data_IF_174495624708
#
_entry.id   IF_174495624708
#
_cell.length_a   1.000
_cell.length_b   1.000
_cell.length_c   1.000
_cell.angle_alpha   90.00
_cell.angle_beta   90.00
_cell.angle_gamma   90.00
#
_symmetry.space_group_name_H-M   'P 1'
#
loop_
_entity.id
_entity.type
_entity.pdbx_description
1 polymer ?
2 branched ?
3 non-polymer ?
4 non-polymer ?
5 water ?
#
# COMPACT_ATOMS: atom_id res chain seq x y z
N UNK A 2 -5.33 9.99 -8.30
CA UNK A 2 -4.03 10.22 -7.69
C UNK A 2 -3.59 8.99 -6.91
N UNK A 3 -2.45 8.43 -7.34
CA UNK A 3 -1.88 7.23 -6.74
C UNK A 3 -0.64 7.63 -5.95
N UNK A 4 -0.47 7.05 -4.77
CA UNK A 4 0.69 7.32 -3.94
C UNK A 4 1.48 6.04 -3.70
N UNK A 5 2.80 6.13 -3.84
CA UNK A 5 3.71 5.00 -3.58
C UNK A 5 4.76 5.62 -2.64
N UNK A 6 5.49 4.77 -1.94
CA UNK A 6 6.57 5.20 -1.06
C UNK A 6 7.69 4.21 -1.35
N UNK A 7 8.89 4.72 -1.58
CA UNK A 7 10.00 3.81 -1.87
C UNK A 7 11.34 4.43 -1.58
N UNK A 8 12.33 3.58 -1.27
CA UNK A 8 13.69 4.06 -1.07
C UNK A 8 14.39 3.64 -2.36
N UNK A 9 15.70 3.85 -2.45
CA UNK A 9 16.40 3.50 -3.68
C UNK A 9 16.35 2.01 -3.99
N UNK A 10 16.39 1.17 -2.96
CA UNK A 10 16.35 -0.28 -3.13
C UNK A 10 15.12 -0.76 -3.89
N UNK A 11 14.01 -0.04 -3.75
CA UNK A 11 12.76 -0.41 -4.40
C UNK A 11 12.38 0.39 -5.65
N UNK A 12 13.31 1.19 -6.16
CA UNK A 12 13.02 2.01 -7.35
C UNK A 12 12.57 1.19 -8.56
N UNK A 13 13.25 0.07 -8.83
CA UNK A 13 12.88 -0.75 -9.98
C UNK A 13 11.49 -1.38 -9.81
N UNK A 14 11.19 -1.87 -8.61
CA UNK A 14 9.89 -2.47 -8.32
C UNK A 14 8.78 -1.42 -8.39
N UNK A 15 9.09 -0.21 -7.92
CA UNK A 15 8.14 0.90 -7.97
C UNK A 15 7.70 1.12 -9.42
N UNK A 16 8.68 1.10 -10.33
CA UNK A 16 8.41 1.29 -11.75
C UNK A 16 7.43 0.25 -12.31
N UNK A 17 7.67 -1.02 -11.99
CA UNK A 17 6.81 -2.10 -12.46
C UNK A 17 5.41 -1.96 -11.87
N UNK A 18 5.32 -1.65 -10.58
CA UNK A 18 4.00 -1.50 -9.95
C UNK A 18 3.25 -0.34 -10.59
N UNK A 19 3.94 0.77 -10.80
CA UNK A 19 3.33 1.96 -11.39
C UNK A 19 2.81 1.65 -12.79
N UNK A 20 3.60 0.92 -13.57
CA UNK A 20 3.15 0.59 -14.90
C UNK A 20 1.93 -0.34 -14.86
N UNK A 21 1.83 -1.20 -13.85
CA UNK A 21 0.66 -2.06 -13.78
C UNK A 21 -0.58 -1.17 -13.58
N UNK A 22 -0.42 -0.08 -12.85
CA UNK A 22 -1.55 0.83 -12.64
C UNK A 22 -1.95 1.48 -13.96
N UNK A 23 -0.98 1.96 -14.72
CA UNK A 23 -1.29 2.58 -16.00
C UNK A 23 -1.96 1.56 -16.93
N UNK A 24 -1.39 0.37 -17.02
CA UNK A 24 -1.94 -0.66 -17.88
C UNK A 24 -3.41 -0.94 -17.57
N UNK A 25 -3.76 -0.89 -16.29
CA UNK A 25 -5.14 -1.16 -15.87
C UNK A 25 -6.12 0.00 -16.07
N UNK A 26 -5.61 1.16 -16.45
CA UNK A 26 -6.47 2.32 -16.67
C UNK A 26 -6.09 3.04 -17.96
N UNK A 27 -6.36 2.39 -19.12
CA UNK A 27 -6.04 2.95 -20.43
C UNK A 27 -6.64 4.32 -20.74
N UNK A 28 -7.75 4.69 -20.11
CA UNK A 28 -8.35 6.00 -20.38
C UNK A 28 -8.54 6.87 -19.15
N UNK A 29 -7.68 6.71 -18.16
CA UNK A 29 -7.77 7.54 -16.96
C UNK A 29 -6.42 8.18 -16.72
N UNK A 30 -6.41 9.47 -16.38
CA UNK A 30 -5.17 10.16 -16.07
C UNK A 30 -4.69 9.59 -14.74
N UNK A 31 -3.45 9.13 -14.72
CA UNK A 31 -2.90 8.59 -13.48
C UNK A 31 -1.76 9.49 -13.03
N UNK A 32 -2.01 10.21 -11.95
CA UNK A 32 -1.01 11.10 -11.40
C UNK A 32 -0.36 10.40 -10.21
N UNK A 33 0.92 10.05 -10.40
CA UNK A 33 1.69 9.37 -9.36
C UNK A 33 2.40 10.36 -8.43
N UNK A 34 2.33 10.08 -7.12
CA UNK A 34 2.96 10.91 -6.10
C UNK A 34 3.83 9.92 -5.33
N UNK A 35 5.14 10.04 -5.47
CA UNK A 35 6.04 9.11 -4.80
C UNK A 35 6.72 9.72 -3.57
N UNK A 36 6.53 9.07 -2.43
CA UNK A 36 7.16 9.51 -1.19
C UNK A 36 8.56 8.92 -1.35
N UNK A 37 9.48 9.80 -1.69
CA UNK A 37 10.87 9.45 -1.99
C UNK A 37 11.80 9.49 -0.77
N UNK A 38 12.20 8.32 -0.31
CA UNK A 38 13.07 8.23 0.85
C UNK A 38 14.55 8.10 0.49
N UNK A 39 14.94 8.54 -0.69
CA UNK A 39 16.34 8.45 -1.05
C UNK A 39 16.65 7.82 -2.40
N UNK A 40 15.71 7.89 -3.34
CA UNK A 40 15.92 7.31 -4.67
C UNK A 40 16.93 8.19 -5.45
N UNK A 41 17.94 7.57 -6.05
CA UNK A 41 18.95 8.30 -6.81
C UNK A 41 18.35 9.04 -7.99
N UNK A 42 19.07 10.05 -8.47
CA UNK A 42 18.60 10.81 -9.62
C UNK A 42 18.46 9.88 -10.81
N UNK A 43 19.40 8.95 -10.94
CA UNK A 43 19.37 8.01 -12.05
C UNK A 43 18.14 7.13 -11.98
N UNK A 44 17.80 6.67 -10.78
CA UNK A 44 16.65 5.80 -10.64
C UNK A 44 15.33 6.54 -10.82
N UNK A 45 15.30 7.83 -10.49
CA UNK A 45 14.07 8.58 -10.67
C UNK A 45 13.85 8.79 -12.16
N UNK A 46 14.92 9.10 -12.90
CA UNK A 46 14.81 9.32 -14.33
C UNK A 46 14.39 8.01 -15.00
N UNK A 47 14.95 6.89 -14.54
CA UNK A 47 14.61 5.59 -15.11
C UNK A 47 13.14 5.24 -14.89
N UNK A 48 12.64 5.49 -13.68
CA UNK A 48 11.24 5.20 -13.38
C UNK A 48 10.36 6.05 -14.30
N UNK A 49 10.63 7.34 -14.34
CA UNK A 49 9.85 8.28 -15.14
C UNK A 49 9.88 7.92 -16.62
N UNK A 50 11.06 7.56 -17.11
CA UNK A 50 11.21 7.20 -18.52
C UNK A 50 10.34 6.03 -18.97
N UNK A 51 10.00 5.14 -18.04
CA UNK A 51 9.18 3.98 -18.37
C UNK A 51 7.67 4.20 -18.25
N UNK A 52 7.27 5.36 -17.76
CA UNK A 52 5.84 5.62 -17.60
C UNK A 52 5.25 6.39 -18.77
N UNK A 53 3.94 6.54 -18.77
CA UNK A 53 3.22 7.23 -19.84
C UNK A 53 3.69 8.68 -20.01
N UNK A 54 3.83 9.09 -21.26
CA UNK A 54 4.27 10.45 -21.56
C UNK A 54 5.71 10.72 -21.19
N UNK A 55 6.47 9.65 -20.93
CA UNK A 55 7.86 9.82 -20.55
C UNK A 55 7.95 10.20 -19.08
N UNK A 56 6.88 9.93 -18.34
CA UNK A 56 6.87 10.25 -16.93
C UNK A 56 6.45 11.67 -16.62
N UNK A 57 5.50 12.19 -17.39
CA UNK A 57 5.03 13.55 -17.16
C UNK A 57 4.05 13.61 -15.98
N UNK A 58 3.49 12.45 -15.62
CA UNK A 58 2.54 12.40 -14.52
C UNK A 58 3.10 11.77 -13.23
N UNK A 59 4.37 12.04 -12.92
CA UNK A 59 4.93 11.52 -11.69
C UNK A 59 5.80 12.55 -10.99
N UNK A 60 5.53 12.72 -9.70
CA UNK A 60 6.25 13.69 -8.89
C UNK A 60 6.84 12.98 -7.68
N UNK A 61 8.12 13.19 -7.46
CA UNK A 61 8.80 12.57 -6.33
C UNK A 61 8.83 13.58 -5.22
N UNK A 62 8.40 13.15 -4.03
CA UNK A 62 8.35 14.02 -2.86
C UNK A 62 9.36 13.53 -1.82
N UNK A 63 10.38 14.34 -1.58
CA UNK A 63 11.41 13.99 -0.63
C UNK A 63 10.88 13.85 0.80
N UNK A 64 11.22 12.74 1.43
CA UNK A 64 10.82 12.49 2.81
C UNK A 64 12.11 12.12 3.55
N UNK A 65 12.19 12.52 4.82
CA UNK A 65 13.36 12.23 5.64
C UNK A 65 13.10 10.93 6.41
N UNK A 66 13.73 9.83 5.99
CA UNK A 66 13.54 8.55 6.68
C UNK A 66 13.81 8.60 8.18
N UNK A 67 14.74 9.46 8.60
CA UNK A 67 15.08 9.56 10.02
C UNK A 67 13.88 10.02 10.85
N UNK A 68 12.88 10.64 10.23
CA UNK A 68 11.71 11.10 10.97
C UNK A 68 11.05 9.99 11.78
N UNK A 69 11.12 8.76 11.27
CA UNK A 69 10.49 7.63 11.95
C UNK A 69 11.48 6.67 12.60
N UNK A 70 12.67 7.18 12.89
CA UNK A 70 13.73 6.38 13.49
C UNK A 70 13.35 5.67 14.79
N UNK A 71 12.57 6.32 15.63
CA UNK A 71 12.20 5.71 16.90
C UNK A 71 11.16 4.60 16.84
N UNK A 72 10.53 4.43 15.68
CA UNK A 72 9.50 3.40 15.49
C UNK A 72 10.06 1.99 15.27
N UNK A 73 9.36 0.96 15.76
CA UNK A 73 9.85 -0.41 15.59
C UNK A 73 10.06 -0.85 14.15
N UNK A 74 11.14 -1.59 13.94
CA UNK A 74 11.48 -2.10 12.63
C UNK A 74 11.98 -3.54 12.81
N UNK A 75 11.03 -4.43 13.12
CA UNK A 75 11.32 -5.84 13.37
C UNK A 75 11.18 -6.79 12.16
N UNK A 76 10.35 -6.43 11.19
CA UNK A 76 10.15 -7.26 10.01
C UNK A 76 11.31 -7.02 9.05
N UNK A 77 12.16 -8.03 8.91
CA UNK A 77 13.36 -7.95 8.09
C UNK A 77 13.21 -7.48 6.64
N UNK A 78 12.18 -7.95 5.94
CA UNK A 78 12.05 -7.54 4.55
C UNK A 78 11.52 -6.11 4.37
N UNK A 79 11.27 -5.42 5.48
CA UNK A 79 10.73 -4.07 5.39
C UNK A 79 11.67 -2.97 5.87
N UNK A 80 11.83 -1.92 5.07
CA UNK A 80 12.69 -0.79 5.44
C UNK A 80 11.87 0.32 6.11
N UNK A 81 12.56 1.24 6.75
CA UNK A 81 11.91 2.34 7.47
C UNK A 81 10.96 3.19 6.63
N UNK A 82 11.14 3.16 5.32
CA UNK A 82 10.28 3.95 4.43
C UNK A 82 8.79 3.55 4.57
N UNK A 83 8.56 2.37 5.13
CA UNK A 83 7.18 1.89 5.31
C UNK A 83 6.35 2.82 6.21
N UNK A 84 7.01 3.67 6.99
CA UNK A 84 6.29 4.61 7.87
C UNK A 84 5.98 5.97 7.23
N UNK A 85 6.56 6.25 6.07
CA UNK A 85 6.35 7.56 5.44
C UNK A 85 4.89 7.92 5.21
N UNK A 86 4.07 6.91 4.97
CA UNK A 86 2.65 7.13 4.69
C UNK A 86 1.96 7.89 5.82
N UNK A 87 2.47 7.76 7.04
CA UNK A 87 1.87 8.43 8.19
C UNK A 87 1.82 9.97 8.05
N UNK A 88 2.76 10.54 7.29
CA UNK A 88 2.79 11.99 7.08
C UNK A 88 2.19 12.43 5.75
N UNK A 89 1.34 11.58 5.18
CA UNK A 89 0.72 11.88 3.89
C UNK A 89 0.02 13.25 3.86
N UNK A 90 -0.59 13.62 4.98
CA UNK A 90 -1.27 14.90 5.07
C UNK A 90 -0.32 16.09 4.95
N UNK A 91 0.96 15.87 5.26
CA UNK A 91 1.99 16.90 5.18
C UNK A 91 2.69 16.91 3.82
N UNK A 92 2.74 15.74 3.18
CA UNK A 92 3.39 15.59 1.89
C UNK A 92 2.59 15.96 0.65
N UNK A 93 1.27 15.85 0.72
CA UNK A 93 0.44 16.15 -0.44
C UNK A 93 -0.62 17.21 -0.13
N UNK A 94 -0.56 18.31 -0.87
CA UNK A 94 -1.48 19.42 -0.67
C UNK A 94 -2.55 19.52 -1.74
N UNK A 95 -2.21 19.11 -2.96
CA UNK A 95 -3.12 19.19 -4.10
C UNK A 95 -4.25 18.17 -4.22
N UNK A 96 -4.37 17.25 -3.26
CA UNK A 96 -5.44 16.24 -3.36
C UNK A 96 -6.29 16.07 -2.12
N UNK A 97 -7.59 15.94 -2.32
CA UNK A 97 -8.50 15.73 -1.20
C UNK A 97 -8.61 14.22 -0.96
N UNK A 98 -8.27 13.44 -1.99
CA UNK A 98 -8.33 11.98 -1.91
C UNK A 98 -7.18 11.37 -2.69
N UNK A 99 -6.53 10.36 -2.10
CA UNK A 99 -5.45 9.67 -2.78
C UNK A 99 -5.58 8.17 -2.53
N UNK A 100 -5.06 7.38 -3.46
CA UNK A 100 -5.09 5.95 -3.32
C UNK A 100 -3.64 5.50 -3.14
N UNK A 101 -3.34 5.04 -1.93
CA UNK A 101 -2.02 4.59 -1.57
C UNK A 101 -1.86 3.10 -1.84
N UNK A 102 -0.74 2.74 -2.47
CA UNK A 102 -0.45 1.34 -2.77
C UNK A 102 0.96 1.00 -2.32
N UNK A 103 1.15 -0.21 -1.82
CA UNK A 103 2.46 -0.69 -1.42
C UNK A 103 3.14 -0.95 -2.76
N UNK A 104 4.44 -1.19 -2.70
CA UNK A 104 5.24 -1.44 -3.92
C UNK A 104 5.04 -2.86 -4.42
N UNK A 105 4.79 -3.78 -3.48
CA UNK A 105 4.60 -5.19 -3.81
C UNK A 105 3.17 -5.52 -4.24
N UNK A 106 2.60 -4.70 -5.11
CA UNK A 106 1.26 -4.93 -5.62
C UNK A 106 1.30 -4.98 -7.14
N UNK A 107 0.34 -5.69 -7.70
CA UNK A 107 0.22 -5.83 -9.14
C UNK A 107 -1.26 -5.60 -9.44
N UNK A 108 -1.58 -4.45 -10.04
CA UNK A 108 -2.96 -4.12 -10.35
C UNK A 108 -3.37 -4.92 -11.57
N UNK A 109 -4.42 -5.73 -11.42
CA UNK A 109 -4.90 -6.59 -12.51
C UNK A 109 -6.24 -6.18 -13.11
N UNK A 110 -6.93 -5.25 -12.46
CA UNK A 110 -8.22 -4.76 -12.97
C UNK A 110 -8.41 -3.31 -12.53
N UNK A 111 -9.36 -2.62 -13.15
CA UNK A 111 -9.63 -1.22 -12.85
C UNK A 111 -9.85 -0.93 -11.37
N UNK A 112 -9.30 0.20 -10.92
CA UNK A 112 -9.42 0.64 -9.53
C UNK A 112 -10.54 1.68 -9.38
N UNK A 113 -11.20 1.99 -10.49
CA UNK A 113 -12.27 3.00 -10.47
C UNK A 113 -13.33 2.77 -9.39
N UNK A 114 -13.86 1.54 -9.28
CA UNK A 114 -14.89 1.27 -8.26
C UNK A 114 -14.40 1.66 -6.88
N UNK A 115 -13.14 1.36 -6.58
CA UNK A 115 -12.56 1.70 -5.28
C UNK A 115 -12.41 3.21 -5.20
N UNK A 116 -11.77 3.79 -6.21
CA UNK A 116 -11.57 5.24 -6.27
C UNK A 116 -12.89 6.01 -6.12
N UNK A 117 -13.96 5.52 -6.73
CA UNK A 117 -15.25 6.20 -6.67
C UNK A 117 -15.98 6.02 -5.34
N UNK A 118 -15.43 5.21 -4.44
CA UNK A 118 -16.10 4.99 -3.15
C UNK A 118 -16.16 6.26 -2.31
N UNK A 119 -17.34 6.56 -1.77
CA UNK A 119 -17.49 7.75 -0.93
C UNK A 119 -17.09 7.39 0.51
N UNK A 120 -16.03 8.03 0.99
CA UNK A 120 -15.51 7.76 2.34
C UNK A 120 -16.25 8.51 3.44
N UNK A 121 -17.08 9.49 3.07
CA UNK A 121 -17.79 10.24 4.10
C UNK A 121 -16.80 10.86 5.06
N UNK A 122 -17.05 10.74 6.37
CA UNK A 122 -16.11 11.32 7.32
C UNK A 122 -15.17 10.26 7.89
N UNK A 123 -15.08 9.13 7.20
CA UNK A 123 -14.18 8.04 7.59
C UNK A 123 -12.76 8.50 7.27
N UNK A 124 -11.79 7.94 7.99
CA UNK A 124 -10.39 8.27 7.78
C UNK A 124 -9.85 7.69 6.48
N UNK A 125 -10.33 6.51 6.12
CA UNK A 125 -9.88 5.85 4.89
C UNK A 125 -10.72 4.64 4.56
N UNK A 126 -10.46 4.08 3.38
CA UNK A 126 -11.14 2.88 2.94
C UNK A 126 -10.03 1.86 2.77
N UNK A 127 -10.25 0.63 3.22
CA UNK A 127 -9.23 -0.41 3.12
C UNK A 127 -9.85 -1.80 3.16
N UNK A 128 -9.10 -2.80 2.69
CA UNK A 128 -9.62 -4.17 2.71
C UNK A 128 -9.20 -4.85 4.00
N UNK A 129 -10.00 -5.81 4.43
CA UNK A 129 -9.73 -6.56 5.67
C UNK A 129 -8.57 -7.53 5.52
N UNK A 130 -7.76 -7.64 6.57
CA UNK A 130 -6.62 -8.54 6.57
C UNK A 130 -7.01 -9.83 7.28
N UNK A 131 -7.28 -10.88 6.51
CA UNK A 131 -7.67 -12.19 7.05
C UNK A 131 -6.58 -12.84 7.89
N UNK A 132 -5.33 -12.58 7.51
CA UNK A 132 -4.19 -13.15 8.21
C UNK A 132 -4.16 -12.66 9.67
N UNK A 133 -4.31 -11.35 9.84
CA UNK A 133 -4.29 -10.78 11.18
C UNK A 133 -5.58 -11.05 11.94
N UNK A 134 -6.73 -11.02 11.25
CA UNK A 134 -8.01 -11.29 11.88
C UNK A 134 -8.07 -12.70 12.47
N UNK A 135 -7.39 -13.66 11.83
CA UNK A 135 -7.43 -15.00 12.37
C UNK A 135 -6.35 -15.25 13.40
N UNK A 136 -5.58 -14.21 13.72
CA UNK A 136 -4.54 -14.31 14.73
C UNK A 136 -5.30 -14.00 16.02
N UNK A 137 -6.00 -15.00 16.55
CA UNK A 137 -6.81 -14.84 17.76
C UNK A 137 -6.15 -14.06 18.90
N UNK A 138 -6.87 -13.05 19.37
CA UNK A 138 -6.37 -12.23 20.47
C UNK A 138 -5.44 -11.09 20.11
N UNK A 139 -4.87 -11.10 18.91
CA UNK A 139 -3.95 -10.03 18.54
C UNK A 139 -4.61 -8.67 18.47
N UNK A 140 -5.64 -8.57 17.65
CA UNK A 140 -6.40 -7.34 17.44
C UNK A 140 -6.68 -6.64 18.77
N UNK A 141 -7.07 -7.44 19.76
CA UNK A 141 -7.39 -6.93 21.08
C UNK A 141 -6.17 -6.36 21.80
N UNK A 142 -4.98 -6.87 21.49
CA UNK A 142 -3.75 -6.38 22.11
C UNK A 142 -3.51 -4.90 21.78
N UNK A 143 -3.97 -4.46 20.62
CA UNK A 143 -3.79 -3.06 20.24
C UNK A 143 -5.04 -2.20 20.43
N UNK A 144 -5.91 -2.65 21.33
CA UNK A 144 -7.11 -1.91 21.66
C UNK A 144 -8.33 -2.01 20.78
N UNK A 146 -11.79 -3.79 19.10
CA UNK A 146 -12.91 -4.62 19.53
C UNK A 146 -13.10 -5.75 18.54
N UNK A 147 -13.85 -6.77 18.95
CA UNK A 147 -14.12 -7.93 18.10
C UNK A 147 -14.82 -7.52 16.81
N UNK A 148 -15.66 -6.50 16.89
CA UNK A 148 -16.40 -6.02 15.73
C UNK A 148 -15.71 -5.01 14.85
N UNK A 149 -14.49 -4.63 15.22
CA UNK A 149 -13.74 -3.67 14.42
C UNK A 149 -12.73 -4.53 13.67
N UNK A 150 -12.80 -4.53 12.35
CA UNK A 150 -11.92 -5.38 11.56
C UNK A 150 -10.58 -4.77 11.21
N UNK A 151 -9.55 -5.57 11.45
CA UNK A 151 -8.17 -5.16 11.19
C UNK A 151 -7.94 -5.10 9.68
N UNK A 152 -7.51 -3.95 9.18
CA UNK A 152 -7.29 -3.82 7.75
C UNK A 152 -5.81 -3.89 7.38
N UNK A 153 -5.56 -4.23 6.12
CA UNK A 153 -4.19 -4.30 5.63
C UNK A 153 -3.85 -2.92 5.14
N UNK A 154 -2.64 -2.46 5.44
CA UNK A 154 -2.23 -1.10 5.06
C UNK A 154 -1.64 -0.99 3.67
N UNK A 155 -1.69 -2.06 2.90
CA UNK A 155 -1.11 -2.04 1.57
C UNK A 155 -1.89 -1.35 0.46
N UNK A 156 -3.19 -1.19 0.66
CA UNK A 156 -4.08 -0.53 -0.30
C UNK A 156 -5.00 0.36 0.53
N UNK A 157 -4.81 1.68 0.40
CA UNK A 157 -5.61 2.63 1.19
C UNK A 157 -6.18 3.80 0.40
N UNK A 158 -7.51 3.94 0.43
CA UNK A 158 -8.15 5.08 -0.21
C UNK A 158 -8.20 6.07 0.95
N UNK A 159 -7.43 7.15 0.83
CA UNK A 159 -7.32 8.10 1.92
C UNK A 159 -8.09 9.42 1.80
N UNK A 160 -8.82 9.74 2.86
CA UNK A 160 -9.59 10.98 2.93
C UNK A 160 -8.56 12.02 3.38
N UNK A 161 -7.69 12.42 2.46
CA UNK A 161 -6.62 13.36 2.78
C UNK A 161 -7.11 14.68 3.36
N UNK A 162 -8.25 15.16 2.88
CA UNK A 162 -8.79 16.42 3.38
C UNK A 162 -9.00 16.32 4.89
N UNK A 163 -9.49 15.16 5.35
CA UNK A 163 -9.72 14.93 6.78
C UNK A 163 -8.38 14.84 7.52
N UNK A 164 -7.44 14.11 6.93
CA UNK A 164 -6.12 13.96 7.55
C UNK A 164 -5.45 15.31 7.80
N UNK A 165 -5.56 16.24 6.85
CA UNK A 165 -4.93 17.55 7.00
C UNK A 165 -5.51 18.39 8.14
N UNK A 166 -6.67 17.97 8.67
CA UNK A 166 -7.28 18.66 9.79
C UNK A 166 -6.69 18.17 11.11
N UNK A 167 -5.78 17.20 11.03
CA UNK A 167 -5.17 16.63 12.23
C UNK A 167 -3.67 16.47 12.08
N UNK A 168 -2.99 16.19 13.19
CA UNK A 168 -1.55 15.97 13.19
C UNK A 168 -1.37 14.47 13.35
N UNK A 169 -1.48 13.76 12.22
CA UNK A 169 -1.39 12.31 12.18
C UNK A 169 -0.07 11.75 12.75
N UNK A 170 1.04 12.44 12.47
CA UNK A 170 2.34 11.99 12.98
C UNK A 170 2.41 12.06 14.51
N UNK A 171 1.88 13.14 15.09
CA UNK A 171 1.89 13.28 16.52
C UNK A 171 1.01 12.18 17.13
N UNK A 173 0.42 9.40 15.88
CA UNK A 173 1.12 8.13 15.65
C UNK A 173 2.19 7.89 16.71
N UNK A 174 2.99 8.92 16.98
CA UNK A 174 4.06 8.83 17.96
C UNK A 174 3.47 8.51 19.33
N UNK A 175 2.34 9.13 19.65
CA UNK A 175 1.67 8.91 20.93
C UNK A 175 1.13 7.49 21.02
N UNK A 176 0.60 6.97 19.91
CA UNK A 176 0.05 5.62 19.89
C UNK A 176 1.19 4.60 20.04
N UNK A 177 2.30 4.88 19.38
CA UNK A 177 3.47 3.98 19.45
C UNK A 177 4.00 3.92 20.87
N UNK A 178 3.97 5.07 21.55
CA UNK A 178 4.46 5.10 22.92
C UNK A 178 3.59 4.20 23.79
N UNK A 179 2.30 4.15 23.47
CA UNK A 179 1.34 3.34 24.24
C UNK A 179 1.32 1.85 23.90
N UNK A 180 1.66 1.50 22.67
CA UNK A 180 1.62 0.11 22.25
C UNK A 180 2.93 -0.49 21.74
N UNK A 181 4.02 0.25 21.83
CA UNK A 181 5.30 -0.23 21.31
C UNK A 181 5.78 -1.61 21.77
N UNK A 182 5.33 -2.06 22.94
CA UNK A 182 5.78 -3.35 23.44
C UNK A 182 4.92 -4.51 22.96
N UNK A 183 3.83 -4.23 22.25
CA UNK A 183 2.98 -5.30 21.78
C UNK A 183 2.74 -5.30 20.27
N UNK A 185 3.04 -5.74 16.47
CA UNK A 185 3.77 -6.72 15.68
C UNK A 185 3.82 -6.33 14.21
N UNK A 186 2.99 -5.36 13.81
CA UNK A 186 2.96 -4.99 12.41
C UNK A 186 3.30 -3.56 12.03
N UNK A 187 4.09 -2.90 12.87
CA UNK A 187 4.58 -1.56 12.59
C UNK A 187 3.57 -0.50 12.13
N UNK A 188 3.77 0.12 10.97
CA UNK A 188 2.86 1.16 10.50
C UNK A 188 1.41 0.71 10.35
N UNK A 189 1.24 -0.57 10.04
CA UNK A 189 -0.09 -1.13 9.87
C UNK A 189 -0.86 -1.12 11.19
N UNK A 190 -0.17 -1.41 12.31
CA UNK A 190 -0.82 -1.39 13.61
C UNK A 190 -1.27 0.03 13.94
N UNK A 191 -0.39 1.00 13.71
CA UNK A 191 -0.68 2.40 13.99
C UNK A 191 -1.94 2.88 13.30
N UNK A 192 -2.04 2.64 12.00
CA UNK A 192 -3.21 3.05 11.22
C UNK A 192 -4.49 2.42 11.77
N UNK A 193 -4.44 1.12 12.07
CA UNK A 193 -5.62 0.43 12.63
C UNK A 193 -5.99 0.99 13.99
N UNK A 194 -4.99 1.23 14.83
CA UNK A 194 -5.24 1.76 16.16
C UNK A 194 -5.83 3.16 16.16
N UNK A 195 -5.26 4.02 15.32
CA UNK A 195 -5.75 5.40 15.24
C UNK A 195 -7.11 5.56 14.59
N UNK A 196 -7.39 4.77 13.55
CA UNK A 196 -8.64 4.94 12.82
C UNK A 196 -9.78 3.96 13.06
N UNK A 197 -9.58 2.98 13.92
CA UNK A 197 -10.60 2.00 14.23
C UNK A 197 -11.94 2.70 14.49
N UNK A 198 -13.01 2.17 13.91
CA UNK A 198 -14.33 2.76 14.10
C UNK A 198 -14.61 3.82 13.06
N UNK A 199 -13.58 4.23 12.33
CA UNK A 199 -13.75 5.24 11.30
C UNK A 199 -13.13 4.74 10.01
N UNK A 200 -13.37 3.48 9.70
CA UNK A 200 -12.86 2.84 8.49
C UNK A 200 -13.98 2.35 7.57
N UNK A 201 -13.85 2.64 6.29
CA UNK A 201 -14.79 2.17 5.29
C UNK A 201 -14.13 0.89 4.76
N UNK A 202 -14.84 -0.22 4.75
CA UNK A 202 -14.22 -1.45 4.27
C UNK A 202 -14.50 -1.73 2.79
N UNK A 203 -13.43 -1.98 2.06
CA UNK A 203 -13.51 -2.27 0.63
C UNK A 203 -13.48 -3.78 0.45
N UNK A 204 -14.01 -4.28 -0.67
CA UNK A 204 -14.02 -5.71 -0.93
C UNK A 204 -12.59 -6.22 -1.08
N UNK A 205 -12.36 -7.47 -0.71
CA UNK A 205 -11.02 -8.04 -0.81
C UNK A 205 -10.46 -8.12 -2.21
N UNK A 206 -11.28 -7.86 -3.23
CA UNK A 206 -10.76 -7.91 -4.60
C UNK A 206 -9.70 -6.81 -4.80
N UNK A 207 -9.74 -5.79 -3.92
CA UNK A 207 -8.81 -4.68 -4.02
C UNK A 207 -7.54 -4.82 -3.20
N UNK A 208 -7.37 -5.97 -2.56
CA UNK A 208 -6.19 -6.25 -1.78
C UNK A 208 -6.20 -7.77 -1.57
N UNK A 209 -5.91 -8.50 -2.65
CA UNK A 209 -5.92 -9.96 -2.63
C UNK A 209 -4.55 -10.48 -2.26
N UNK A 211 -1.88 -13.47 -0.05
CA UNK A 211 -1.77 -14.93 0.05
C UNK A 211 -2.87 -15.60 0.88
N UNK A 212 -3.25 -14.98 1.99
CA UNK A 212 -4.28 -15.58 2.83
C UNK A 212 -5.64 -15.61 2.14
N UNK A 213 -5.93 -14.61 1.31
CA UNK A 213 -7.20 -14.54 0.57
C UNK A 213 -7.22 -15.70 -0.41
N UNK A 214 -6.05 -15.97 -1.01
CA UNK A 214 -5.94 -17.06 -1.97
C UNK A 214 -6.16 -18.40 -1.26
N UNK A 215 -5.48 -18.58 -0.13
CA UNK A 215 -5.60 -19.81 0.64
C UNK A 215 -7.04 -19.99 1.10
N UNK A 216 -7.71 -18.89 1.43
CA UNK A 216 -9.09 -18.94 1.89
C UNK A 216 -10.01 -19.56 0.85
N UNK A 222 -13.07 -21.35 6.73
CA UNK A 222 -13.99 -20.91 7.77
C UNK A 222 -13.78 -19.44 8.10
N UNK A 223 -14.81 -18.64 7.87
CA UNK A 223 -14.76 -17.20 8.15
C UNK A 223 -14.64 -16.96 9.66
N UNK A 224 -13.87 -15.95 10.03
CA UNK A 224 -13.67 -15.64 11.45
C UNK A 224 -14.89 -15.02 12.11
N UNK A 225 -15.80 -14.45 11.31
CA UNK A 225 -17.02 -13.83 11.85
C UNK A 225 -18.26 -14.19 11.05
N UNK A 226 -19.43 -14.12 11.70
CA UNK A 226 -20.69 -14.43 11.04
C UNK A 226 -21.30 -13.13 10.50
N UNK A 227 -20.79 -12.01 11.00
CA UNK A 227 -21.25 -10.68 10.59
C UNK A 227 -21.35 -10.63 9.06
N UNK A 228 -22.56 -10.44 8.52
CA UNK A 228 -22.78 -10.39 7.07
C UNK A 228 -21.92 -9.36 6.34
N UNK A 229 -21.66 -8.21 6.98
CA UNK A 229 -20.83 -7.20 6.34
C UNK A 229 -19.40 -7.74 6.22
N UNK A 230 -18.90 -8.34 7.30
CA UNK A 230 -17.57 -8.92 7.29
C UNK A 230 -17.48 -9.96 6.18
N UNK A 231 -18.51 -10.80 6.07
CA UNK A 231 -18.52 -11.85 5.05
C UNK A 231 -18.60 -11.28 3.64
N UNK A 232 -19.37 -10.21 3.46
CA UNK A 232 -19.51 -9.57 2.16
C UNK A 232 -18.16 -9.00 1.67
N UNK A 233 -17.45 -8.33 2.58
CA UNK A 233 -16.18 -7.70 2.24
C UNK A 233 -15.04 -8.70 2.05
N UNK A 234 -15.02 -9.77 2.82
CA UNK A 234 -13.93 -10.74 2.71
C UNK A 234 -14.12 -11.76 1.58
N UNK A 235 -15.33 -11.83 1.05
CA UNK A 235 -15.58 -12.73 -0.06
C UNK A 235 -15.18 -11.93 -1.29
N UNK A 236 -14.06 -12.30 -1.88
CA UNK A 236 -13.57 -11.60 -3.05
C UNK A 236 -14.53 -11.74 -4.23
N UNK A 237 -14.92 -10.61 -4.81
CA UNK A 237 -15.79 -10.63 -5.98
C UNK A 237 -14.83 -10.56 -7.17
N UNK A 239 -13.25 -10.32 -11.00
CA UNK A 239 -11.85 -10.72 -10.96
C UNK A 239 -11.03 -9.96 -9.91
N UNK A 240 -9.87 -10.50 -9.59
CA UNK A 240 -8.99 -9.85 -8.64
C UNK A 240 -8.58 -8.53 -9.28
N UNK A 241 -8.63 -7.44 -8.53
CA UNK A 241 -8.25 -6.11 -9.03
C UNK A 241 -6.81 -5.77 -8.62
N UNK A 242 -6.43 -6.21 -7.43
CA UNK A 242 -5.10 -5.95 -6.91
C UNK A 242 -4.49 -7.18 -6.23
N UNK A 243 -3.35 -7.66 -6.75
CA UNK A 243 -2.64 -8.78 -6.14
C UNK A 243 -1.67 -8.08 -5.21
N UNK A 244 -1.61 -8.51 -3.95
CA UNK A 244 -0.71 -7.91 -2.98
C UNK A 244 0.15 -9.03 -2.37
N UNK A 245 1.46 -8.99 -2.62
CA UNK A 245 2.37 -10.02 -2.14
C UNK A 245 3.00 -9.69 -0.79
N UNK A 246 2.18 -9.43 0.22
CA UNK A 246 2.70 -9.09 1.52
C UNK A 246 3.50 -10.26 2.10
N UNK A 247 4.47 -9.94 2.94
CA UNK A 247 5.29 -10.99 3.51
C UNK A 247 6.62 -11.04 2.81
N UNK A 248 7.55 -11.89 3.27
CA UNK A 248 8.89 -12.01 2.67
C UNK A 248 8.96 -12.54 1.23
N UNK A 249 7.95 -13.27 0.78
CA UNK A 249 7.97 -13.83 -0.56
C UNK A 249 7.45 -12.85 -1.60
N UNK A 250 8.36 -12.23 -2.35
CA UNK A 250 7.98 -11.25 -3.36
C UNK A 250 8.07 -11.79 -4.79
N UNK A 251 7.28 -11.23 -5.71
CA UNK A 251 7.30 -11.69 -7.10
C UNK A 251 8.63 -11.49 -7.83
N UNK A 252 9.48 -10.60 -7.31
CA UNK A 252 10.78 -10.35 -7.93
C UNK A 252 11.89 -11.26 -7.40
N UNK A 253 11.52 -12.17 -6.49
CA UNK A 253 12.51 -13.09 -5.94
C UNK A 253 12.39 -14.44 -6.63
N UNK A 254 13.25 -15.37 -6.21
CA UNK A 254 13.27 -16.71 -6.79
C UNK A 254 12.14 -17.53 -6.19
N UNK A 255 11.72 -18.54 -6.94
CA UNK A 255 10.66 -19.45 -6.54
C UNK A 255 9.47 -18.83 -5.81
N UNK A 256 8.93 -17.74 -6.37
CA UNK A 256 7.77 -17.10 -5.77
C UNK A 256 6.62 -17.97 -6.24
N UNK A 257 5.95 -18.62 -5.29
CA UNK A 257 4.84 -19.50 -5.64
C UNK A 257 3.49 -18.82 -5.44
N UNK A 258 3.53 -17.53 -5.11
CA UNK A 258 2.32 -16.76 -4.92
C UNK A 258 1.58 -16.67 -6.25
N UNK A 259 0.25 -16.67 -6.16
CA UNK A 259 -0.61 -16.60 -7.35
C UNK A 259 -0.44 -15.30 -8.14
N UNK A 260 -0.35 -15.44 -9.47
CA UNK A 260 -0.21 -14.28 -10.35
C UNK A 260 1.15 -13.61 -10.40
N UNK A 261 2.13 -14.18 -9.71
CA UNK A 261 3.47 -13.62 -9.69
C UNK A 261 4.09 -13.45 -11.08
N UNK A 262 3.70 -14.28 -12.05
CA UNK A 262 4.28 -14.24 -13.38
C UNK A 262 3.94 -12.94 -14.09
N UNK A 263 2.92 -12.21 -13.67
CA UNK A 263 2.60 -10.96 -14.35
C UNK A 263 3.68 -9.92 -14.03
N UNK A 264 4.41 -10.12 -12.94
CA UNK A 264 5.47 -9.19 -12.58
C UNK A 264 6.57 -9.24 -13.63
N UNK A 265 7.08 -10.43 -13.88
CA UNK A 265 8.14 -10.61 -14.88
C UNK A 265 7.63 -10.18 -16.26
N UNK A 266 6.37 -10.45 -16.53
CA UNK A 266 5.76 -10.08 -17.80
C UNK A 266 5.79 -8.55 -17.99
N UNK A 267 5.50 -7.81 -16.92
CA UNK A 267 5.53 -6.34 -16.98
C UNK A 267 6.96 -5.84 -17.07
N UNK A 268 7.83 -6.40 -16.23
CA UNK A 268 9.23 -6.00 -16.22
C UNK A 268 9.83 -6.12 -17.62
N UNK A 269 9.46 -7.19 -18.32
CA UNK A 269 9.98 -7.40 -19.66
C UNK A 269 9.41 -6.44 -20.69
N UNK A 270 8.34 -5.75 -20.34
CA UNK A 270 7.72 -4.79 -21.25
C UNK A 270 8.28 -3.40 -21.06
N UNK A 271 9.16 -3.24 -20.07
CA UNK A 271 9.74 -1.94 -19.78
C UNK A 271 10.47 -1.35 -20.98
N UNK A 272 10.25 -0.06 -21.18
CA UNK A 272 10.89 0.69 -22.26
C UNK A 272 12.39 0.84 -22.04
N UNK A 273 12.76 1.26 -20.83
CA UNK A 273 14.15 1.46 -20.46
C UNK A 273 14.51 0.64 -19.23
N UNK A 274 15.58 -0.14 -19.33
CA UNK A 274 16.02 -0.95 -18.20
C UNK A 274 17.50 -0.74 -17.93
N UNK A 275 17.84 0.05 -16.90
CA UNK A 275 19.23 0.32 -16.54
C UNK A 275 20.00 -0.96 -16.22
N UNK A 276 21.26 -0.99 -16.60
CA UNK A 276 22.12 -2.13 -16.35
C UNK A 276 21.99 -2.54 -14.88
N UNK A 277 21.91 -1.56 -14.00
CA UNK A 277 21.81 -1.85 -12.58
C UNK A 277 20.46 -2.43 -12.12
N UNK A 278 19.47 -2.43 -13.01
CA UNK A 278 18.14 -3.00 -12.70
C UNK A 278 18.06 -4.44 -13.20
N UNK A 279 19.02 -4.84 -14.03
CA UNK A 279 19.03 -6.19 -14.59
C UNK A 279 19.00 -7.26 -13.52
N UNK A 280 19.71 -7.02 -12.43
CA UNK A 280 19.74 -7.98 -11.35
C UNK A 280 18.39 -8.20 -10.68
N UNK A 281 17.85 -7.14 -10.09
CA UNK A 281 16.57 -7.26 -9.42
C UNK A 281 15.36 -7.56 -10.30
N UNK A 282 15.47 -7.34 -11.60
CA UNK A 282 14.35 -7.64 -12.51
C UNK A 282 14.68 -8.86 -13.38
#
# INVERSE_FOLDING_TARGET
XDIVFAADDNYAAYLCVAAKSVEAAHPDTEIRFHVLDAGISEANRAAVAANLRGGGGNIRFIDVNPEDFAGFPLNIRHISITTYARLKLGEYIADCDKVLYLDIDVLVRDSLTPLWDTDLGDNWLGASIDLFVERQEGYKQKIGXADGEYYFNAGVLLINLKKWRRHDIFKXSSEWVEQYKDVXQYQDQDILNGLFKGGVCYANSRFNFXPTNYAFXANWFASRHTDPLYRDRTNTVXPVAVSHYCGPAKPWHRDCTAWGAERFTELAGSLTTVPEEWRGKLAVPHRMFSTKRMLQRWRRKLSARFLRKIY
#
